data_IF_311676862793
#
_entry.id   IF_311676862793
#
_cell.length_a   1.000
_cell.length_b   1.000
_cell.length_c   1.000
_cell.angle_alpha   90.00
_cell.angle_beta   90.00
_cell.angle_gamma   90.00
#
_symmetry.space_group_name_H-M   'P 1'
#
loop_
_entity.id
_entity.type
_entity.pdbx_description
1 polymer ?
#
# COMPACT_ATOMS: atom_id res chain seq x y z
N UNK A 1 8.71 10.60 -17.10
CA UNK A 1 8.70 10.54 -16.97
C UNK A 1 8.00 10.58 -16.42
N UNK A 2 7.73 10.68 -16.36
CA UNK A 2 7.45 10.43 -15.58
C UNK A 2 6.26 10.57 -15.24
N UNK A 3 6.45 10.05 -14.78
CA UNK A 3 5.79 10.23 -14.98
C UNK A 3 4.68 10.37 -14.21
N UNK A 4 4.58 10.65 -14.03
CA UNK A 4 4.24 10.64 -13.21
C UNK A 4 3.47 11.00 -12.88
N UNK A 5 3.75 11.57 -12.72
CA UNK A 5 3.28 11.45 -12.35
C UNK A 5 3.35 12.52 -11.94
N UNK A 6 2.56 11.94 -12.06
CA UNK A 6 2.74 13.08 -11.63
C UNK A 6 2.91 13.64 -10.59
N UNK A 7 2.72 13.73 -9.74
CA UNK A 7 2.50 13.48 -9.05
C UNK A 7 3.14 13.22 -8.38
N UNK A 8 3.15 13.31 -8.46
CA UNK A 8 2.81 13.28 -7.83
C UNK A 8 4.34 12.75 -6.79
N UNK A 9 4.23 11.95 -6.32
CA UNK A 9 5.05 11.59 -5.37
C UNK A 9 5.76 10.15 -5.56
N UNK A 10 6.75 9.98 -5.59
CA UNK A 10 7.20 8.41 -5.83
C UNK A 10 7.24 7.45 -4.21
N UNK A 11 6.67 8.12 -3.06
CA UNK A 11 6.59 7.55 -2.06
C UNK A 11 4.96 7.31 -1.50
N UNK A 12 4.96 6.43 -0.81
CA UNK A 12 3.69 6.22 0.16
C UNK A 12 3.45 6.95 0.80
N UNK A 13 2.13 7.82 0.99
CA UNK A 13 1.97 8.47 2.36
C UNK A 13 1.85 8.25 3.90
N UNK A 14 1.51 6.63 3.62
CA UNK A 14 1.84 5.63 4.63
C UNK A 14 1.98 4.17 4.46
N UNK A 15 2.86 3.96 5.45
CA UNK A 15 3.10 2.31 5.11
C UNK A 15 2.25 1.72 6.64
N UNK A 16 1.77 0.76 6.24
CA UNK A 16 1.57 -0.17 7.24
C UNK A 16 2.14 -1.69 7.25
N UNK A 17 2.41 -1.90 8.18
CA UNK A 17 3.35 -3.62 7.78
C UNK A 17 2.92 -4.48 8.96
N UNK A 18 2.77 -5.84 8.42
CA UNK A 18 2.35 -6.84 9.73
C UNK A 18 3.04 -8.18 8.92
N UNK A 19 4.38 -8.46 10.17
CA UNK A 19 4.61 -9.64 9.46
C UNK A 19 5.92 -9.27 7.67
N UNK A 20 5.23 -10.11 7.23
CA UNK A 20 5.95 -9.79 5.71
C UNK A 20 4.84 -9.32 4.75
N UNK A 21 4.19 -9.47 5.36
CA UNK A 21 2.88 -7.99 4.36
C UNK A 21 2.77 -6.54 4.52
N UNK A 22 2.98 -5.56 3.90
CA UNK A 22 2.52 -4.50 4.34
C UNK A 22 1.96 -3.99 2.89
N UNK A 23 1.39 -2.78 3.28
CA UNK A 23 0.19 -1.88 2.68
C UNK A 23 0.88 -0.45 2.03
N UNK A 24 0.76 -0.31 1.21
CA UNK A 24 1.49 1.16 1.07
C UNK A 24 0.23 1.99 0.58
N UNK A 25 0.03 3.24 1.11
CA UNK A 25 -0.75 4.25 0.49
C UNK A 25 -0.76 5.25 -0.25
N UNK A 26 -0.75 5.28 -1.12
CA UNK A 26 -0.97 6.61 -1.88
C UNK A 26 -1.36 7.64 -2.44
N UNK A 27 -1.15 8.50 -2.41
CA UNK A 27 -2.27 9.94 -2.80
C UNK A 27 -1.79 10.31 -3.86
N UNK A 28 -2.85 10.36 -4.79
CA UNK A 28 -2.70 10.82 -5.49
C UNK A 28 -4.08 12.56 -5.61
N UNK A 29 -3.42 13.63 -6.07
CA UNK A 29 -4.47 14.70 -6.24
C UNK A 29 -4.99 14.64 -7.64
N UNK A 30 -6.52 15.18 -7.64
CA UNK A 30 -7.18 15.42 -8.86
C UNK A 30 -8.36 16.69 -8.69
N UNK A 31 -8.48 16.61 -9.75
CA UNK A 31 -9.57 18.02 -9.79
C UNK A 31 -10.63 17.81 -8.75
N UNK A 32 -10.89 16.49 -8.31
CA UNK A 32 -12.15 16.33 -7.41
C UNK A 32 -11.61 15.93 -5.81
N UNK A 33 -10.42 16.40 -5.48
CA UNK A 33 -9.96 16.29 -4.59
C UNK A 33 -8.60 15.13 -4.22
N UNK A 34 -8.00 14.75 -3.25
CA UNK A 34 -7.23 13.59 -3.15
C UNK A 34 -8.11 12.40 -3.13
N UNK A 35 -7.38 11.29 -3.93
CA UNK A 35 -7.18 9.95 -4.17
C UNK A 35 -6.37 9.42 -3.32
N UNK A 36 -6.53 8.02 -2.72
CA UNK A 36 -6.40 7.63 -1.98
C UNK A 36 -6.04 5.47 -2.66
N UNK A 37 -4.74 5.16 -2.70
CA UNK A 37 -5.17 3.76 -3.62
C UNK A 37 -3.72 3.04 -2.78
N UNK A 38 -4.12 2.06 -2.82
CA UNK A 38 -3.53 0.97 -1.49
C UNK A 38 -2.92 -0.31 -2.24
N UNK A 39 -1.36 -0.42 -2.10
CA UNK A 39 -0.89 -1.43 -2.67
C UNK A 39 -0.19 -2.59 -1.82
N UNK A 40 -0.92 -3.76 -1.73
CA UNK A 40 -0.01 -5.07 -1.26
C UNK A 40 1.36 -5.07 -1.62
N UNK A 41 2.11 -5.82 -0.62
CA UNK A 41 3.68 -6.32 -1.13
C UNK A 41 3.50 -7.52 0.12
N UNK A 42 4.13 -8.62 0.02
CA UNK A 42 4.48 -9.80 0.24
C UNK A 42 6.09 -9.97 0.09
N UNK A 43 6.98 -9.58 1.36
CA UNK A 43 8.26 -9.69 1.54
C UNK A 43 8.66 -11.25 1.73
N UNK A 44 9.67 -11.73 0.69
CA UNK A 44 10.25 -13.52 0.84
C UNK A 44 11.26 -13.21 0.87
N UNK A 45 12.29 -13.83 1.51
CA UNK A 45 13.35 -14.60 1.05
C UNK A 45 13.69 -15.75 0.51
N UNK A 46 14.84 -15.24 -0.80
CA UNK A 46 15.06 -16.64 -1.79
C UNK A 46 16.81 -16.51 -1.58
N UNK A 47 17.11 -17.62 -1.30
CA UNK A 47 18.50 -17.80 -1.53
C UNK A 47 19.06 -16.92 0.28
N UNK A 48 19.67 -15.67 -0.54
CA UNK A 48 20.54 -14.28 0.29
C UNK A 48 19.49 -13.14 -0.13
N UNK A 49 18.68 -13.27 -0.58
CA UNK A 49 17.77 -12.06 -1.91
C UNK A 49 16.56 -11.83 -0.71
N UNK A 50 16.57 -10.69 -0.86
CA UNK A 50 15.07 -10.32 -0.63
C UNK A 50 14.00 -10.40 -1.64
N UNK A 51 13.08 -10.17 -2.10
CA UNK A 51 12.15 -10.42 -2.81
C UNK A 51 10.52 -9.79 -2.18
N UNK A 52 10.10 -9.42 -3.14
CA UNK A 52 8.47 -8.95 -3.24
C UNK A 52 7.93 -9.63 -4.03
N UNK A 53 6.89 -10.07 -3.29
CA UNK A 53 5.55 -10.56 -4.50
C UNK A 53 4.02 -9.97 -4.15
N UNK A 54 3.20 -10.00 -5.31
CA UNK A 54 1.93 -9.19 -4.97
C UNK A 54 0.81 -10.58 -4.65
N UNK A 55 1.23 -12.01 -4.71
CA UNK A 55 0.53 -13.44 -4.88
C UNK A 55 0.79 -13.60 -2.76
N UNK A 56 -0.62 -13.51 -2.66
CA UNK A 56 -0.77 -14.28 -1.28
C UNK A 56 -1.08 -15.67 -0.74
N UNK A 57 -0.86 -16.20 -0.57
CA UNK A 57 -0.86 -17.39 -0.55
C UNK A 57 -2.15 -17.95 1.30
N UNK A 58 -2.73 -19.00 1.00
CA UNK A 58 -3.88 -18.73 1.95
C UNK A 58 -3.72 -18.37 3.61
N UNK A 59 -2.37 -18.90 4.02
CA UNK A 59 -2.08 -18.12 5.40
C UNK A 59 -1.68 -16.93 5.49
N UNK A 60 -1.59 -15.88 3.96
CA UNK A 60 -1.54 -15.16 4.04
C UNK A 60 -2.94 -14.26 3.95
N UNK A 61 -3.76 -14.35 4.34
CA UNK A 61 -4.96 -14.16 3.46
C UNK A 61 -5.74 -12.94 4.72
N UNK A 62 -5.72 -13.80 5.92
CA UNK A 62 -6.21 -13.09 6.96
C UNK A 62 -5.42 -11.90 7.59
N UNK A 63 -4.08 -12.07 7.52
CA UNK A 63 -3.17 -10.88 7.44
C UNK A 63 -2.93 -9.72 6.61
N UNK A 64 -3.74 -9.93 5.52
CA UNK A 64 -3.69 -9.78 3.97
C UNK A 64 -5.36 -8.74 4.45
N UNK A 65 -6.32 -8.92 5.32
CA UNK A 65 -7.66 -8.20 4.73
C UNK A 65 -7.52 -7.91 6.34
N UNK A 66 -6.80 -7.95 7.59
CA UNK A 66 -6.41 -7.42 8.51
C UNK A 66 -5.89 -5.88 7.79
N UNK A 67 -4.54 -5.71 6.99
CA UNK A 67 -4.26 -4.64 6.66
C UNK A 67 -5.01 -3.93 5.84
N UNK A 68 -5.71 -4.67 5.22
CA UNK A 68 -6.84 -3.88 4.19
C UNK A 68 -7.77 -2.76 4.84
N UNK A 69 -8.05 -3.13 5.89
CA UNK A 69 -9.36 -2.58 7.10
C UNK A 69 -8.29 -1.64 7.47
N UNK A 70 -7.01 -1.91 8.26
CA UNK A 70 -6.28 -0.84 8.68
C UNK A 70 -6.25 0.46 7.59
N UNK A 71 -5.81 0.41 6.56
CA UNK A 71 -5.33 1.36 5.31
C UNK A 71 -6.94 1.93 4.99
N UNK A 72 -7.93 1.15 5.34
CA UNK A 72 -9.67 1.67 4.72
C UNK A 72 -9.41 2.94 6.16
N UNK A 73 -9.19 2.52 7.30
CA UNK A 73 -9.57 3.31 8.28
C UNK A 73 -8.52 4.42 8.30
N UNK A 74 -7.42 4.68 7.71
CA UNK A 74 -6.30 5.07 7.62
C UNK A 74 -6.92 5.97 7.10
N UNK A 75 -7.78 6.03 5.95
CA UNK A 75 -7.61 6.47 4.94
C UNK A 75 -9.07 7.32 5.29
N UNK A 76 -10.00 6.83 5.92
CA UNK A 76 -11.37 7.24 6.19
C UNK A 76 -10.99 8.82 7.56
N UNK A 77 -9.88 8.68 8.16
CA UNK A 77 -9.92 9.60 9.12
C UNK A 77 -9.19 10.76 8.77
N UNK A 78 -8.72 10.79 6.89
CA UNK A 78 -7.88 11.93 6.51
C UNK A 78 -8.96 12.88 6.36
N UNK A 79 -8.72 13.86 5.77
CA UNK A 79 -9.69 15.25 6.21
C UNK A 79 -9.82 14.87 4.71
N UNK A 80 -11.24 15.37 4.60
CA UNK A 80 -11.90 15.74 3.28
C UNK A 80 -12.11 16.76 2.52
N UNK A 81 -11.59 16.95 1.41
CA UNK A 81 -11.58 18.39 0.73
C UNK A 81 -13.14 18.55 -0.24
#
# INVERSE_FOLDING_TARGET
MKNQTANTNNKPVHTIRNGSISASIWRQDTEKGPMFNVTFQRSYKEGEEWKNSTSFGRNNLLLLSLLAMRAFEWIASQPRQ
#
